data_IF_385986110210
#
_entry.id   IF_385986110210
#
_cell.length_a   1.000
_cell.length_b   1.000
_cell.length_c   1.000
_cell.angle_alpha   90.00
_cell.angle_beta   90.00
_cell.angle_gamma   90.00
#
_symmetry.space_group_name_H-M   'P 1'
#
loop_
_entity.id
_entity.type
_entity.pdbx_description
1 polymer ?
#
# COMPACT_ATOMS: atom_id res chain seq x y z
N UNK A 1 6.31 9.64 15.49
CA UNK A 1 7.49 10.68 16.26
C UNK A 1 7.24 11.52 16.98
N UNK A 2 6.51 12.68 16.22
CA UNK A 2 6.67 13.70 17.21
C UNK A 2 5.83 13.99 18.39
N UNK A 3 5.19 12.92 18.98
CA UNK A 3 4.62 13.65 19.86
C UNK A 3 5.55 12.58 21.27
N UNK A 4 6.42 11.73 20.85
CA UNK A 4 6.84 10.72 21.90
C UNK A 4 8.40 11.35 22.10
N UNK A 5 8.51 12.47 21.55
CA UNK A 5 10.24 13.14 21.29
C UNK A 5 10.45 14.33 21.58
N UNK A 6 10.48 14.91 22.68
CA UNK A 6 11.17 16.23 23.39
C UNK A 6 12.57 16.56 23.11
N UNK A 7 13.26 17.23 22.91
CA UNK A 7 14.87 17.45 22.68
C UNK A 7 15.81 16.71 23.08
N UNK A 8 16.67 16.33 22.38
CA UNK A 8 17.94 15.29 23.35
C UNK A 8 17.50 13.85 23.73
N UNK A 9 16.73 13.25 24.02
CA UNK A 9 16.84 12.14 24.37
C UNK A 9 16.17 10.99 23.22
N UNK A 10 17.30 10.89 22.35
CA UNK A 10 17.66 9.57 21.34
C UNK A 10 17.84 8.35 21.95
N UNK A 11 18.56 7.91 23.25
CA UNK A 11 18.39 6.89 23.21
C UNK A 11 17.09 6.36 23.90
N UNK A 12 15.69 7.15 23.62
CA UNK A 12 14.45 6.33 23.86
C UNK A 12 14.33 6.22 22.76
N UNK A 13 14.33 6.39 21.64
CA UNK A 13 14.20 6.15 20.14
C UNK A 13 13.09 4.47 20.23
N UNK A 14 11.94 4.46 20.35
CA UNK A 14 11.05 2.90 20.04
C UNK A 14 11.61 2.26 18.74
N UNK A 15 12.31 1.27 18.47
CA UNK A 15 11.44 0.91 17.17
C UNK A 15 10.40 0.46 16.78
N UNK A 16 10.43 1.09 15.03
CA UNK A 16 8.85 0.98 14.58
C UNK A 16 9.23 -0.17 13.41
N UNK A 17 7.71 -1.05 13.71
CA UNK A 17 7.93 -1.71 12.28
C UNK A 17 6.96 -1.02 11.42
N UNK A 18 7.31 -1.07 10.00
CA UNK A 18 5.98 -0.70 8.82
C UNK A 18 5.68 -2.05 8.14
N UNK A 19 4.40 -2.23 8.51
CA UNK A 19 3.98 -3.48 7.97
C UNK A 19 3.29 -3.50 6.85
N UNK A 20 3.43 -3.71 5.61
CA UNK A 20 2.57 -3.92 3.81
C UNK A 20 2.02 -5.05 3.66
N UNK A 21 0.82 -4.84 3.44
CA UNK A 21 0.32 -6.46 2.99
C UNK A 21 -0.48 -5.84 1.67
N UNK A 22 0.38 -7.05 0.34
CA UNK A 22 0.12 -6.96 -0.53
C UNK A 22 -0.64 -7.71 -1.37
N UNK A 23 -2.16 -7.30 -1.40
CA UNK A 23 -2.78 -8.27 -1.64
C UNK A 23 -3.19 -8.95 -3.38
N UNK A 24 -2.75 -8.02 -4.31
CA UNK A 24 -2.09 -8.61 -5.36
C UNK A 24 -0.82 -8.40 -5.67
N UNK A 25 0.54 -9.26 -5.23
CA UNK A 25 1.50 -8.70 -6.17
C UNK A 25 1.76 -9.45 -7.20
N UNK A 26 2.91 -8.82 -7.85
CA UNK A 26 3.53 -9.86 -9.33
C UNK A 26 3.71 -11.24 -9.20
N UNK A 27 3.08 -12.29 -9.62
CA UNK A 27 3.98 -13.57 -9.70
C UNK A 27 5.11 -13.80 -8.96
N UNK A 28 6.17 -13.20 -9.42
CA UNK A 28 7.46 -13.82 -8.31
C UNK A 28 7.58 -13.14 -7.18
N UNK A 29 6.29 -12.50 -6.69
CA UNK A 29 6.40 -12.34 -5.46
C UNK A 29 5.54 -12.97 -4.42
N UNK A 30 4.76 -13.42 -5.11
CA UNK A 30 3.36 -13.79 -4.42
C UNK A 30 3.60 -15.22 -3.06
N UNK A 31 2.97 -15.49 -2.03
CA UNK A 31 3.29 -16.25 -0.81
C UNK A 31 4.55 -16.14 -0.30
N UNK A 32 5.28 -14.59 0.30
CA UNK A 32 6.24 -14.54 0.23
C UNK A 32 5.91 -13.26 1.78
N UNK A 33 7.28 -13.42 2.92
CA UNK A 33 7.15 -12.22 3.69
C UNK A 33 8.58 -11.80 3.94
N UNK A 34 8.72 -10.68 3.16
CA UNK A 34 10.54 -10.18 3.17
C UNK A 34 10.19 -8.94 4.36
N UNK A 35 11.52 -9.05 5.49
CA UNK A 35 11.94 -8.03 6.12
C UNK A 35 12.93 -7.49 5.81
N UNK A 36 12.99 -6.45 5.43
CA UNK A 36 13.75 -5.21 5.39
C UNK A 36 14.34 -4.16 6.59
N UNK A 37 15.62 -4.30 6.88
CA UNK A 37 16.21 -3.76 8.35
C UNK A 37 17.23 -3.33 8.09
N UNK A 38 17.94 -1.86 8.83
CA UNK A 38 19.04 -1.09 8.77
C UNK A 38 20.01 -2.33 9.19
N UNK A 39 21.35 -2.37 8.43
CA UNK A 39 22.37 -2.92 9.07
C UNK A 39 23.97 -1.95 9.27
N UNK A 40 24.60 -2.16 10.17
CA UNK A 40 26.02 -1.43 9.91
C UNK A 40 26.98 -2.12 8.77
N UNK A 41 28.05 -1.33 8.09
CA UNK A 41 28.93 -1.49 7.20
C UNK A 41 29.87 -0.46 7.56
N UNK A 42 31.22 -1.19 7.81
CA UNK A 42 31.72 -0.42 8.57
C UNK A 42 32.99 -0.57 7.13
N UNK A 43 33.02 0.66 6.79
CA UNK A 43 33.53 1.07 5.57
C UNK A 43 35.14 1.82 5.50
N UNK A 44 35.16 1.97 6.99
CA UNK A 44 36.55 2.94 7.59
C UNK A 44 36.90 2.08 8.64
N UNK A 45 37.81 2.10 9.27
CA UNK A 45 37.73 1.54 10.78
C UNK A 45 37.04 0.67 11.70
N UNK A 46 37.13 0.05 12.61
CA UNK A 46 36.08 -1.06 13.07
C UNK A 46 35.55 -0.12 14.36
N UNK A 47 34.46 0.73 14.28
CA UNK A 47 33.62 0.62 15.23
C UNK A 47 32.43 0.04 15.53
N UNK A 48 31.62 -0.22 16.54
CA UNK A 48 30.76 -1.22 16.84
C UNK A 48 29.32 -0.55 17.33
N UNK A 49 28.76 -0.42 16.90
CA UNK A 49 27.49 0.55 17.82
C UNK A 49 26.37 -0.39 17.93
N UNK A 50 25.76 -1.02 19.35
CA UNK A 50 24.74 -1.57 19.47
C UNK A 50 23.58 -1.45 18.33
N UNK A 51 23.04 -2.64 17.59
CA UNK A 51 21.61 -3.08 16.98
C UNK A 51 21.07 -1.78 17.92
N UNK A 52 20.58 -1.90 18.59
CA UNK A 52 19.18 -1.25 18.82
C UNK A 52 19.26 0.66 19.08
N UNK A 53 20.92 0.81 18.57
CA UNK A 53 20.93 2.05 18.25
C UNK A 53 20.84 2.63 16.73
N UNK A 54 21.07 1.92 16.19
CA UNK A 54 20.65 2.12 14.40
C UNK A 54 19.72 1.97 13.62
N UNK A 55 19.04 0.05 14.12
CA UNK A 55 17.81 -0.85 13.52
C UNK A 55 16.80 -0.40 13.95
N UNK A 56 16.26 1.20 13.93
CA UNK A 56 15.14 1.81 14.41
C UNK A 56 14.12 1.40 13.22
N UNK A 57 14.20 1.10 11.98
CA UNK A 57 12.93 1.00 11.34
C UNK A 57 13.27 -0.93 10.83
N UNK A 58 11.99 -1.07 10.92
CA UNK A 58 12.01 -2.32 9.92
C UNK A 58 10.80 -2.72 8.92
N UNK A 59 10.79 -2.77 8.02
CA UNK A 59 9.64 -2.90 6.73
C UNK A 59 9.58 -3.83 7.00
N UNK A 60 8.55 -4.98 7.06
CA UNK A 60 7.86 -6.62 6.80
C UNK A 60 6.66 -5.92 5.51
N UNK A 61 7.14 -7.09 4.23
CA UNK A 61 6.28 -6.46 3.39
C UNK A 61 5.86 -8.44 3.39
N UNK A 62 4.53 -8.32 3.39
CA UNK A 62 3.69 -9.83 2.97
C UNK A 62 2.83 -9.75 1.99
N UNK A 63 3.30 -10.41 0.81
CA UNK A 63 3.06 -10.73 -0.42
C UNK A 63 2.05 -12.10 -0.09
N UNK A 64 0.70 -11.46 -0.50
CA UNK A 64 -0.26 -12.83 -0.17
C UNK A 64 -0.60 -13.67 -2.03
N UNK A 65 -0.73 -14.86 -1.75
CA UNK A 65 -0.77 -15.09 -3.22
C UNK A 65 -2.42 -15.61 -3.80
N UNK A 66 -3.19 -16.56 -4.16
CA UNK A 66 -4.31 -17.37 -4.03
C UNK A 66 -3.56 -18.62 -3.36
N UNK A 67 -4.39 -19.15 -2.38
CA UNK A 67 -4.12 -20.14 -1.02
C UNK A 67 -4.59 -21.20 -2.55
N UNK A 68 -3.57 -21.93 -3.29
CA UNK A 68 -3.47 -23.22 -3.42
C UNK A 68 -4.12 -24.08 -1.83
N UNK A 69 -5.57 -24.74 -2.23
CA UNK A 69 -5.97 -25.47 -0.76
C UNK A 69 -5.10 -26.57 -0.19
N UNK A 70 -4.37 -27.17 -0.87
CA UNK A 70 -3.50 -28.09 -0.33
C UNK A 70 -1.92 -27.39 0.34
N UNK A 71 -2.16 -25.91 0.62
CA UNK A 71 -1.03 -25.43 1.64
C UNK A 71 -1.34 -25.60 2.87
N UNK A 72 -0.42 -26.12 3.77
CA UNK A 72 -0.24 -26.15 5.33
C UNK A 72 -0.76 -24.89 5.66
N UNK A 73 -1.90 -25.11 6.98
CA UNK A 73 -2.30 -23.84 7.87
C UNK A 73 -1.44 -22.90 8.43
N UNK A 74 -0.89 -22.07 7.45
CA UNK A 74 -0.19 -20.64 8.04
C UNK A 74 -0.83 -19.17 7.70
N UNK A 75 0.16 -18.38 8.03
CA UNK A 75 0.04 -17.06 8.61
C UNK A 75 -0.60 -16.81 7.00
N UNK A 76 0.09 -16.50 6.23
CA UNK A 76 -0.13 -16.23 4.91
C UNK A 76 -1.21 -17.02 4.35
N UNK A 77 -1.61 -18.15 4.54
CA UNK A 77 -3.23 -18.48 4.46
C UNK A 77 -3.88 -17.95 5.24
N UNK A 78 -3.77 -17.90 6.36
CA UNK A 78 -5.04 -17.07 7.38
C UNK A 78 -5.08 -15.73 7.07
N UNK A 79 -4.12 -14.89 6.52
CA UNK A 79 -4.54 -13.16 5.61
C UNK A 79 -4.50 -13.37 4.63
N UNK A 80 -4.58 -14.67 3.53
CA UNK A 80 -5.83 -14.57 2.09
C UNK A 80 -7.39 -14.99 2.89
N UNK A 81 -7.61 -15.69 3.46
CA UNK A 81 -8.30 -15.91 3.46
C UNK A 81 -9.29 -14.45 4.48
N UNK A 82 -8.62 -14.18 5.07
CA UNK A 82 -9.28 -13.01 5.95
C UNK A 82 -9.61 -11.82 4.77
N UNK A 83 -8.40 -11.61 4.16
CA UNK A 83 -8.70 -10.58 3.03
C UNK A 83 -8.64 -10.77 2.20
N UNK A 84 -9.17 -12.01 1.38
CA UNK A 84 -9.70 -12.55 0.07
C UNK A 84 -11.07 -11.77 -0.13
N UNK A 85 -11.92 -10.70 -1.10
CA UNK A 85 -12.91 -10.78 -1.40
C UNK A 85 -13.36 -11.67 -2.04
N UNK A 86 -12.85 -12.72 -2.69
CA UNK A 86 -13.54 -14.05 -4.01
C UNK A 86 -13.78 -15.42 -2.97
N UNK A 87 -13.83 -15.09 -1.22
CA UNK A 87 -14.15 -15.98 -1.02
C UNK A 87 -15.07 -15.91 -0.25
N UNK A 88 -16.46 -16.65 -0.13
CA UNK A 88 -17.82 -16.56 0.68
C UNK A 88 -17.37 -16.40 1.76
N UNK A 89 -18.35 -15.46 2.97
CA UNK A 89 -17.98 -15.30 4.18
C UNK A 89 -18.29 -16.69 4.91
N UNK A 90 -19.18 -17.40 4.18
CA UNK A 90 -19.32 -18.83 4.62
C UNK A 90 -18.34 -19.77 4.67
N UNK A 91 -17.83 -19.67 3.72
CA UNK A 91 -16.62 -20.53 3.55
C UNK A 91 -15.24 -19.99 4.05
N UNK A 92 -14.91 -18.58 4.49
CA UNK A 92 -14.51 -18.11 5.47
C UNK A 92 -14.39 -18.66 6.45
N UNK A 93 -15.17 -18.68 7.48
CA UNK A 93 -15.81 -19.22 8.55
C UNK A 93 -15.31 -20.55 8.18
N UNK A 94 -15.75 -21.47 7.41
CA UNK A 94 -15.19 -22.91 7.55
C UNK A 94 -14.09 -22.90 7.93
N UNK A 95 -13.06 -22.31 6.53
CA UNK A 95 -11.81 -22.91 6.80
C UNK A 95 -11.12 -22.18 8.44
N UNK A 96 -11.46 -20.65 8.81
CA UNK A 96 -11.06 -20.61 9.63
C UNK A 96 -11.11 -21.04 11.25
N UNK A 97 -12.37 -22.28 10.89
CA UNK A 97 -13.09 -22.77 12.20
C UNK A 97 -12.33 -24.46 12.42
N UNK A 98 -12.38 -24.94 10.80
CA UNK A 98 -11.69 -26.46 10.32
C UNK A 98 -10.12 -26.32 10.53
N UNK A 99 -9.22 -25.51 9.97
CA UNK A 99 -8.15 -25.34 9.74
C UNK A 99 -6.99 -24.01 10.48
N UNK A 100 -7.94 -23.60 11.53
CA UNK A 100 -7.13 -22.63 12.14
C UNK A 100 -7.86 -22.68 13.51
N UNK A 101 -8.64 -23.67 14.09
CA UNK A 101 -9.27 -23.50 15.46
C UNK A 101 -9.49 -22.55 16.16
N UNK A 102 -10.24 -21.52 15.12
CA UNK A 102 -10.48 -20.26 15.38
C UNK A 102 -11.85 -20.18 16.16
N UNK A 103 -12.34 -20.17 17.28
CA UNK A 103 -14.20 -20.53 17.78
C UNK A 103 -15.03 -18.81 16.89
N UNK A 104 -16.02 -19.71 16.00
CA UNK A 104 -16.64 -19.30 15.73
C UNK A 104 -18.00 -18.02 16.59
N UNK A 105 -17.31 -17.78 17.22
CA UNK A 105 -18.44 -16.76 18.33
C UNK A 105 -19.51 -15.81 17.69
N UNK A 106 -20.67 -15.40 17.96
CA UNK A 106 -21.11 -14.09 17.31
C UNK A 106 -20.09 -13.11 16.95
N UNK A 107 -19.43 -13.12 18.02
CA UNK A 107 -18.37 -11.42 18.15
C UNK A 107 -17.74 -11.73 16.95
N UNK A 108 -16.78 -12.90 16.19
CA UNK A 108 -16.11 -13.06 15.81
C UNK A 108 -16.33 -13.13 14.34
N UNK A 109 -17.80 -13.72 14.11
CA UNK A 109 -18.89 -13.10 12.89
C UNK A 109 -18.56 -12.18 12.36
N UNK A 110 -18.86 -11.32 13.48
CA UNK A 110 -19.23 -9.67 13.16
C UNK A 110 -18.34 -9.34 12.75
N UNK A 111 -16.84 -9.12 13.48
CA UNK A 111 -15.52 -8.84 13.26
C UNK A 111 -15.22 -9.46 11.75
N UNK A 112 -15.34 -10.99 11.38
CA UNK A 112 -14.89 -11.85 9.84
C UNK A 112 -15.73 -10.86 8.75
N UNK A 113 -16.74 -10.39 9.17
CA UNK A 113 -17.53 -9.72 8.34
C UNK A 113 -17.57 -7.85 8.01
N UNK A 114 -17.18 -7.36 9.00
CA UNK A 114 -16.98 -5.86 9.01
C UNK A 114 -15.29 -5.77 7.91
N UNK A 115 -14.38 -6.76 8.25
CA UNK A 115 -13.11 -7.03 7.67
C UNK A 115 -13.52 -7.43 6.12
N UNK A 116 -14.78 -7.72 5.53
CA UNK A 116 -14.87 -8.32 4.19
C UNK A 116 -14.83 -6.97 3.59
N UNK A 117 -15.92 -6.10 4.81
CA UNK A 117 -16.16 -4.78 3.75
C UNK A 117 -15.31 -4.13 3.75
N UNK A 118 -14.41 -3.94 4.82
CA UNK A 118 -13.26 -3.06 4.93
C UNK A 118 -12.33 -3.40 3.70
N UNK A 119 -11.88 -4.47 3.32
CA UNK A 119 -11.06 -5.24 2.11
C UNK A 119 -11.95 -4.67 0.90
N UNK A 120 -13.67 -4.60 0.67
CA UNK A 120 -14.15 -3.93 -0.37
C UNK A 120 -13.89 -2.57 -0.57
N UNK A 121 -13.90 -1.85 0.75
CA UNK A 121 -14.19 -0.43 0.78
C UNK A 121 -12.49 -0.17 0.29
N UNK A 122 -11.54 -0.47 0.74
CA UNK A 122 -10.16 0.05 0.80
C UNK A 122 -10.03 -0.12 -1.01
N UNK A 123 -10.11 -1.57 -1.94
CA UNK A 123 -10.31 -1.72 -3.09
C UNK A 123 -10.94 -0.67 -4.20
N UNK A 124 -11.88 -0.44 -3.40
CA UNK A 124 -13.21 0.80 -4.42
C UNK A 124 -12.21 2.25 -4.46
N UNK A 125 -12.00 2.31 -3.04
CA UNK A 125 -11.45 3.45 -3.08
C UNK A 125 -10.31 3.59 -3.62
N UNK A 126 -9.25 2.83 -3.61
CA UNK A 126 -7.82 2.75 -5.00
C UNK A 126 -8.50 2.84 -6.39
N UNK A 127 -9.40 1.53 -6.62
CA UNK A 127 -9.39 1.93 -7.81
C UNK A 127 -10.24 3.43 -8.17
N UNK A 128 -11.09 4.40 -7.34
CA UNK A 128 -11.18 5.34 -7.72
C UNK A 128 -10.64 6.51 -8.14
N UNK A 129 -9.26 6.19 -6.74
CA UNK A 129 -7.85 7.23 -7.05
C UNK A 129 -7.60 6.80 -8.24
N UNK A 130 -6.80 5.59 -8.45
CA UNK A 130 -5.87 5.31 -9.62
C UNK A 130 -7.08 5.65 -10.96
N UNK A 131 -8.32 5.57 -11.14
CA UNK A 131 -9.26 6.32 -12.05
C UNK A 131 -8.74 7.91 -12.52
N UNK A 132 -8.98 8.51 -11.63
CA UNK A 132 -8.95 10.01 -10.91
C UNK A 132 -7.72 10.48 -11.77
N UNK A 133 -6.19 9.42 -11.35
CA UNK A 133 -5.17 10.12 -11.47
C UNK A 133 -4.53 9.83 -12.95
N UNK A 134 -5.26 8.59 -13.50
CA UNK A 134 -5.00 7.77 -14.85
C UNK A 134 -5.42 8.99 -15.59
N UNK A 135 -6.65 9.36 -15.77
CA UNK A 135 -7.01 10.38 -16.37
C UNK A 135 -6.36 11.68 -16.54
N UNK A 136 -5.64 12.25 -15.13
CA UNK A 136 -4.98 13.18 -15.11
C UNK A 136 -3.95 13.08 -15.96
N UNK A 137 -3.24 12.24 -15.44
CA UNK A 137 -1.95 11.64 -16.53
C UNK A 137 -2.56 11.77 -17.75
N UNK A 138 -3.44 11.08 -18.47
CA UNK A 138 -3.97 11.12 -19.65
C UNK A 138 -4.02 12.55 -20.11
N UNK A 139 -4.68 13.67 -19.47
CA UNK A 139 -4.84 14.69 -19.61
C UNK A 139 -3.42 15.31 -19.89
N UNK A 140 -2.34 15.50 -18.76
CA UNK A 140 -1.84 16.13 -19.17
C UNK A 140 -0.71 15.66 -20.41
N UNK A 141 -0.38 14.33 -20.62
CA UNK A 141 -0.09 13.75 -21.93
C UNK A 141 -0.76 14.29 -22.94
N UNK A 142 -1.85 14.81 -23.23
CA UNK A 142 -2.64 14.83 -24.23
C UNK A 142 -2.51 16.67 -24.46
N UNK A 143 -2.05 17.22 -23.47
CA UNK A 143 -1.68 18.81 -23.43
C UNK A 143 -0.09 18.88 -23.64
N UNK A 144 0.45 18.29 -22.97
CA UNK A 144 1.98 18.41 -23.77
C UNK A 144 2.14 18.27 -25.58
N UNK A 145 1.39 16.77 -25.89
CA UNK A 145 1.68 16.84 -27.30
C UNK A 145 0.84 18.03 -27.96
N UNK A 146 0.00 18.39 -27.75
CA UNK A 146 -1.17 19.35 -28.72
C UNK A 146 0.04 20.85 -28.82
N UNK A 147 0.96 20.88 -27.18
CA UNK A 147 2.13 22.39 -26.92
C UNK A 147 3.34 21.89 -27.74
N UNK A 148 3.79 19.96 -28.13
CA UNK A 148 4.79 20.35 -28.82
C UNK A 148 4.11 20.08 -30.74
N UNK A 149 3.05 19.33 -30.82
CA UNK A 149 2.37 19.48 -31.99
C UNK A 149 2.13 20.29 -32.85
N UNK A 150 1.32 21.27 -32.39
CA UNK A 150 0.57 22.42 -32.80
C UNK A 150 1.45 24.08 -32.73
N UNK A 151 2.62 23.74 -31.85
CA UNK A 151 3.03 24.62 -31.12
C UNK A 151 2.12 26.15 -30.26
N UNK A 152 1.27 25.56 -29.81
CA UNK A 152 0.35 26.16 -29.06
C UNK A 152 0.70 26.36 -27.82
N UNK A 153 0.03 27.36 -26.48
CA UNK A 153 0.13 27.33 -25.12
C UNK A 153 -0.53 26.39 -24.83
N UNK A 154 -0.61 26.45 -22.94
CA UNK A 154 -0.58 24.96 -22.55
C UNK A 154 -2.49 26.07 -22.05
N UNK A 155 -2.62 27.32 -21.88
CA UNK A 155 -3.92 27.60 -21.92
C UNK A 155 -4.51 27.23 -23.02
N UNK A 156 -4.04 27.12 -24.27
CA UNK A 156 -4.95 27.01 -25.54
C UNK A 156 -5.13 25.69 -25.59
N UNK A 157 -4.29 24.78 -25.16
CA UNK A 157 -4.28 23.60 -25.22
C UNK A 157 -5.28 23.30 -24.30
N UNK A 158 -5.37 23.16 -23.09
CA UNK A 158 -6.28 23.60 -22.19
C UNK A 158 -8.01 23.86 -22.30
N UNK A 159 -7.94 24.71 -23.19
CA UNK A 159 -9.41 25.25 -24.27
C UNK A 159 -9.70 24.32 -24.94
N UNK A 160 -9.06 23.73 -25.89
CA UNK A 160 -9.09 22.73 -27.07
C UNK A 160 -9.98 21.25 -26.82
N UNK A 161 -9.11 20.63 -25.08
CA UNK A 161 -9.63 19.84 -24.40
C UNK A 161 -10.45 20.05 -23.41
N UNK A 162 -10.85 21.03 -23.51
CA UNK A 162 -12.04 21.83 -22.47
C UNK A 162 -12.25 21.50 -20.82
N UNK A 163 -10.77 21.74 -20.75
CA UNK A 163 -10.32 21.43 -19.18
C UNK A 163 -10.98 22.54 -18.18
N UNK A 164 -11.97 22.18 -17.15
CA UNK A 164 -12.63 22.60 -16.51
C UNK A 164 -11.61 23.71 -16.09
N UNK A 165 -12.38 25.33 -15.99
CA UNK A 165 -11.29 25.87 -14.68
C UNK A 165 -10.96 25.64 -13.30
N UNK A 166 -11.64 25.11 -12.84
CA UNK A 166 -11.07 24.57 -11.42
C UNK A 166 -9.73 23.42 -11.76
N UNK A 167 -10.17 23.01 -12.58
CA UNK A 167 -8.74 21.60 -12.90
C UNK A 167 -7.61 22.75 -13.06
N UNK A 168 -7.19 23.15 -13.87
CA UNK A 168 -6.65 24.56 -14.51
C UNK A 168 -5.67 24.62 -13.68
N UNK A 169 -5.81 25.32 -12.12
CA UNK A 169 -4.57 25.40 -11.15
C UNK A 169 -3.54 24.33 -10.70
N UNK A 170 -4.17 23.13 -11.43
CA UNK A 170 -3.23 21.93 -10.75
C UNK A 170 -2.91 20.99 -12.33
N UNK A 171 -3.38 21.19 -13.06
CA UNK A 171 -2.72 21.01 -14.59
C UNK A 171 -1.47 22.02 -15.36
N UNK A 172 -1.87 23.19 -14.23
CA UNK A 172 -0.79 24.38 -14.32
C UNK A 172 0.51 23.54 -13.73
N UNK A 173 0.47 23.77 -12.38
CA UNK A 173 1.89 22.73 -11.65
C UNK A 173 2.29 21.92 -11.98
N UNK A 174 1.48 20.58 -12.61
CA UNK A 174 1.70 19.33 -13.37
C UNK A 174 3.03 20.24 -14.24
N UNK A 175 2.46 21.07 -15.40
CA UNK A 175 3.79 21.27 -16.32
C UNK A 175 4.30 22.07 -15.73
N UNK A 176 5.04 22.05 -14.77
CA UNK A 176 6.03 23.24 -14.01
C UNK A 176 5.93 25.10 -14.46
N UNK A 177 4.68 24.99 -14.95
CA UNK A 177 4.13 26.46 -14.65
C UNK A 177 3.91 27.52 -13.33
N UNK A 178 4.68 28.38 -13.44
CA UNK A 178 4.36 29.50 -12.22
C UNK A 178 3.25 29.93 -12.18
#
# INVERSE_FOLDING_TARGET
YGTEFTAAQYDKIKKVYSIWVCMNPPESRKNSITRYAIQEDNLVGGAQEPVRNYDLLSVVMICLGRSDHDREADVLKLLDVLLSEETAQSEKRRILQEEFDIPMTEHMKQEVSVMCNLSQGIRQKGRVEGRVEGRFEERLESIRALMETAGISSEQAMDMLKVKEQDRPEVRKALGER
#
